data_IF_260134906601
#
_entry.id   IF_260134906601
#
_cell.length_a   1.000
_cell.length_b   1.000
_cell.length_c   1.000
_cell.angle_alpha   90.00
_cell.angle_beta   90.00
_cell.angle_gamma   90.00
#
_symmetry.space_group_name_H-M   'P 1'
#
loop_
_entity.id
_entity.type
_entity.pdbx_description
1 polymer ?
#
# COMPACT_ATOMS: atom_id res chain seq x y z
N UNK A 1 -12.63 -15.93 -12.20
CA UNK A 1 -12.24 -15.33 -11.38
C UNK A 1 -11.88 -13.79 -12.01
N UNK A 2 -12.42 -12.75 -10.93
CA UNK A 2 -12.19 -11.18 -11.82
C UNK A 2 -10.97 -11.00 -11.65
N UNK A 3 -10.30 -10.59 -12.61
CA UNK A 3 -8.87 -9.90 -12.76
C UNK A 3 -9.40 -8.74 -13.03
N UNK A 4 -8.69 -7.85 -12.19
CA UNK A 4 -8.73 -6.26 -12.34
C UNK A 4 -8.68 -5.80 -14.43
N UNK A 5 -9.01 -5.40 -14.95
CA UNK A 5 -9.08 -5.07 -16.28
C UNK A 5 -8.08 -3.69 -16.62
N UNK A 6 -7.28 -3.20 -15.51
CA UNK A 6 -6.63 -2.16 -15.51
C UNK A 6 -7.11 -1.32 -14.43
N UNK A 7 -5.64 -0.63 -13.22
CA UNK A 7 -5.84 0.14 -12.90
C UNK A 7 -5.46 2.15 -13.77
N UNK A 8 -6.40 2.50 -14.33
CA UNK A 8 -6.20 3.82 -15.13
C UNK A 8 -5.46 4.84 -13.94
N UNK A 9 -4.10 5.62 -13.70
CA UNK A 9 -3.48 5.56 -12.60
C UNK A 9 -3.08 7.26 -13.18
N UNK A 10 -4.41 7.82 -12.90
CA UNK A 10 -4.29 9.63 -13.40
C UNK A 10 -3.97 10.42 -12.22
N UNK A 11 -3.56 11.37 -12.40
CA UNK A 11 -3.41 12.31 -11.22
C UNK A 11 -4.59 13.21 -10.89
N UNK A 12 -5.35 13.17 -10.38
CA UNK A 12 -7.65 13.82 -10.55
C UNK A 12 -7.41 14.60 -9.71
N UNK A 13 -6.49 14.65 -8.45
CA UNK A 13 -6.58 15.44 -7.11
C UNK A 13 -5.08 16.29 -6.66
N UNK A 14 -5.33 17.31 -6.16
CA UNK A 14 -4.34 17.81 -5.37
C UNK A 14 -4.15 16.97 -3.90
N UNK A 15 -2.99 17.29 -3.33
CA UNK A 15 -2.62 16.59 -2.02
C UNK A 15 -3.62 17.25 -1.39
N UNK A 16 -4.47 17.58 -1.00
CA UNK A 16 -5.70 18.45 0.35
C UNK A 16 -6.94 17.89 0.21
N UNK A 17 -7.03 17.94 -1.36
CA UNK A 17 -8.16 17.23 -1.98
C UNK A 17 -8.32 15.44 -1.74
N UNK A 18 -6.52 15.14 -2.36
CA UNK A 18 -7.22 13.52 -2.21
C UNK A 18 -7.17 13.34 0.10
N UNK A 19 -6.30 14.51 0.92
CA UNK A 19 -6.75 13.98 2.14
C UNK A 19 -8.02 14.45 2.61
N UNK A 20 -8.78 15.20 1.86
CA UNK A 20 -10.13 15.32 2.43
C UNK A 20 -11.22 14.07 1.89
N UNK A 21 -10.60 13.55 1.17
CA UNK A 21 -11.32 12.12 0.52
C UNK A 21 -10.94 11.01 1.07
N UNK A 22 -9.86 11.07 2.01
CA UNK A 22 -9.14 10.12 2.68
C UNK A 22 -10.59 8.93 2.90
N UNK A 23 -9.93 7.43 3.25
CA UNK A 23 -10.78 6.76 3.96
C UNK A 23 -10.33 7.08 5.68
N UNK A 24 -11.71 6.77 6.34
CA UNK A 24 -11.45 6.48 7.88
C UNK A 24 -10.28 5.70 8.58
N UNK A 25 -10.05 4.59 7.32
CA UNK A 25 -8.56 3.75 7.87
C UNK A 25 -7.18 4.28 7.26
N UNK A 26 -7.71 5.01 6.46
CA UNK A 26 -6.09 6.02 5.43
C UNK A 26 -5.90 6.91 6.50
N UNK A 27 -7.23 7.47 7.19
CA UNK A 27 -6.79 8.60 8.40
C UNK A 27 -6.01 7.72 9.78
N UNK A 28 -6.85 6.92 9.96
CA UNK A 28 -6.20 5.78 11.32
C UNK A 28 -4.98 4.98 11.34
N UNK A 29 -4.27 5.15 9.97
CA UNK A 29 -3.31 4.57 9.40
C UNK A 29 -2.00 5.85 9.72
N UNK A 30 -2.39 6.83 9.06
CA UNK A 30 -1.85 7.85 8.92
C UNK A 30 -1.06 8.48 10.35
N UNK A 31 -2.20 8.89 11.37
CA UNK A 31 -2.33 9.27 12.18
C UNK A 31 -1.38 8.45 13.49
N UNK A 32 -1.90 6.60 13.36
CA UNK A 32 -0.78 6.39 13.97
C UNK A 32 0.96 6.14 13.57
N UNK A 33 1.21 5.39 11.97
CA UNK A 33 2.32 6.32 11.45
C UNK A 33 2.87 7.47 12.05
N UNK A 34 2.16 8.23 11.82
CA UNK A 34 2.85 9.45 12.78
C UNK A 34 3.16 9.32 14.01
N UNK A 35 2.66 9.13 15.06
CA UNK A 35 2.73 8.63 16.61
C UNK A 35 3.79 7.85 16.78
N UNK A 36 4.56 7.05 15.49
CA UNK A 36 5.44 6.09 15.45
C UNK A 36 7.01 7.19 15.28
N UNK A 37 6.57 7.66 14.52
CA UNK A 37 7.35 8.41 13.54
C UNK A 37 8.37 10.14 14.45
N UNK A 38 9.41 9.91 14.71
CA UNK A 38 9.86 11.06 15.13
C UNK A 38 10.70 11.97 14.60
N UNK A 39 10.79 12.89 14.59
CA UNK A 39 11.23 14.40 13.96
C UNK A 39 12.73 13.86 12.92
N UNK A 40 12.26 13.31 11.72
CA UNK A 40 13.44 13.13 10.89
C UNK A 40 14.26 11.43 10.50
N UNK A 41 13.03 10.74 11.35
CA UNK A 41 13.31 9.30 11.43
C UNK A 41 12.13 8.29 11.04
N UNK A 42 12.27 7.55 10.02
CA UNK A 42 11.23 6.22 9.61
C UNK A 42 10.92 5.47 10.90
N UNK A 43 9.59 5.64 11.24
CA UNK A 43 9.45 4.52 12.24
C UNK A 43 10.00 2.74 11.71
N UNK A 44 10.34 2.25 12.79
CA UNK A 44 11.02 0.86 12.32
C UNK A 44 9.64 -0.21 12.47
N UNK A 45 9.62 -1.25 11.91
CA UNK A 45 8.39 -2.10 11.48
C UNK A 45 8.40 -2.89 13.02
N UNK A 46 9.51 -2.76 14.01
CA UNK A 46 8.86 -3.24 15.21
C UNK A 46 8.39 -2.53 16.18
N UNK A 47 8.29 -0.94 15.84
CA UNK A 47 7.41 -0.33 16.35
C UNK A 47 6.17 -0.57 16.32
N UNK A 48 5.51 -0.85 14.97
CA UNK A 48 4.18 -1.20 14.87
C UNK A 48 3.88 -2.54 15.81
N UNK A 49 2.53 -1.80 16.75
CA UNK A 49 1.61 -2.36 17.57
C UNK A 49 0.27 -2.79 17.17
N UNK A 50 0.33 -3.89 16.33
CA UNK A 50 -1.16 -4.07 15.59
C UNK A 50 -2.40 -4.31 16.29
N UNK A 51 -2.47 -3.69 17.62
CA UNK A 51 -3.46 -3.70 18.40
C UNK A 51 -3.75 -2.11 18.17
N UNK A 52 -3.27 -1.24 18.34
CA UNK A 52 -3.52 0.21 18.00
C UNK A 52 -4.50 0.57 16.50
N UNK A 53 -4.42 -0.35 15.56
CA UNK A 53 -5.03 -0.32 14.57
C UNK A 53 -5.72 -1.55 13.81
N UNK A 54 -5.94 -2.28 15.05
CA UNK A 54 -6.96 -3.51 15.04
C UNK A 54 -8.18 -3.28 13.76
N UNK A 55 -8.60 -2.23 13.67
CA UNK A 55 -9.94 -2.00 12.90
C UNK A 55 -9.74 -1.95 11.55
N UNK A 56 -8.54 -1.62 11.35
CA UNK A 56 -7.86 -1.53 9.74
C UNK A 56 -6.96 -2.84 9.64
N UNK A 57 -6.67 -3.57 10.41
CA UNK A 57 -5.61 -4.78 9.89
C UNK A 57 -5.93 -5.99 8.64
N UNK A 58 -7.33 -6.11 8.98
CA UNK A 58 -7.86 -7.05 7.60
C UNK A 58 -7.63 -6.39 5.98
N UNK A 59 -7.54 -5.23 6.19
CA UNK A 59 -7.52 -4.21 5.04
C UNK A 59 -5.62 -3.56 4.61
N UNK A 60 -4.71 -3.70 5.29
CA UNK A 60 -3.12 -3.75 5.46
C UNK A 60 -2.56 -4.82 4.69
N UNK A 61 -1.44 -4.30 4.55
CA UNK A 61 -0.76 -5.24 3.59
C UNK A 61 0.93 -4.54 3.95
N UNK A 62 2.19 -5.70 4.39
CA UNK A 62 3.39 -5.05 4.33
C UNK A 62 3.89 -5.69 3.48
N UNK A 63 4.58 -4.29 2.75
CA UNK A 63 5.63 -4.81 1.50
C UNK A 63 6.97 -4.82 2.19
N UNK A 64 7.96 -5.81 1.65
CA UNK A 64 9.44 -5.45 1.74
C UNK A 64 10.33 -5.84 0.28
N UNK A 65 11.24 -4.45 0.82
CA UNK A 65 11.73 -4.63 -0.72
C UNK A 65 13.08 -5.68 -0.20
N UNK A 66 13.35 -6.53 -1.07
CA UNK A 66 14.74 -6.88 -0.90
C UNK A 66 15.73 -6.28 -2.49
N UNK A 67 15.60 -6.25 -3.02
CA UNK A 67 16.05 -5.93 -4.68
C UNK A 67 14.82 -5.01 -5.13
N UNK A 68 15.33 -4.16 -6.47
CA UNK A 68 14.25 -3.28 -7.11
C UNK A 68 12.81 -3.95 -7.73
N UNK A 69 13.55 -5.14 -8.22
CA UNK A 69 12.94 -6.04 -8.73
C UNK A 69 11.91 -6.88 -7.81
N UNK A 70 12.30 -7.35 -6.72
CA UNK A 70 11.90 -8.04 -5.44
C UNK A 70 11.05 -7.39 -4.79
N UNK A 71 9.85 -7.24 -4.29
CA UNK A 71 9.34 -6.25 -3.46
C UNK A 71 7.92 -7.55 -2.81
N UNK A 72 8.53 -8.11 -1.96
CA UNK A 72 8.01 -9.36 -0.61
C UNK A 72 6.62 -8.63 -0.31
N UNK A 73 5.30 -9.09 -0.41
CA UNK A 73 4.29 -9.44 0.17
C UNK A 73 4.59 -9.66 2.30
N UNK A 74 4.80 -9.57 2.72
CA UNK A 74 5.36 -9.65 4.00
C UNK A 74 3.66 -10.33 4.77
N UNK A 75 2.39 -9.03 4.91
CA UNK A 75 1.48 -9.55 5.51
C UNK A 75 0.97 -8.89 4.67
N UNK A 76 -0.76 -9.71 4.57
CA UNK A 76 -1.66 -9.41 3.56
C UNK A 76 -2.97 -9.56 4.44
N UNK A 77 -3.69 -8.78 5.12
CA UNK A 77 -4.98 -8.55 5.64
C UNK A 77 -6.44 -9.57 5.30
N UNK A 78 -7.04 -10.35 5.79
CA UNK A 78 -7.77 -11.13 5.48
C UNK A 78 -8.80 -10.27 4.56
N UNK A 79 -9.39 -9.34 4.70
CA UNK A 79 -10.34 -8.44 4.06
C UNK A 79 -9.82 -8.21 2.51
N UNK A 80 -8.11 -8.38 2.17
CA UNK A 80 -7.73 -7.77 0.68
C UNK A 80 -7.56 -9.48 0.30
N UNK A 81 -7.54 -10.50 1.10
CA UNK A 81 -7.16 -11.81 0.68
C UNK A 81 -8.96 -12.26 -0.28
N UNK A 82 -9.65 -11.83 0.64
CA UNK A 82 -11.28 -11.85 0.04
C UNK A 82 -11.62 -11.07 -1.37
N UNK A 83 -11.21 -9.99 -1.09
CA UNK A 83 -11.52 -9.10 -2.28
C UNK A 83 -10.48 -9.49 -3.36
N UNK A 84 -9.21 -10.09 -3.71
CA UNK A 84 -8.42 -11.08 -4.26
C UNK A 84 -9.05 -12.13 -5.08
N UNK A 85 -9.53 -13.00 -3.76
CA UNK A 85 -10.18 -14.25 -3.96
C UNK A 85 -8.87 -15.47 -4.14
N UNK A 86 -7.58 -14.78 -3.61
CA UNK A 86 -6.39 -15.44 -3.25
C UNK A 86 -5.61 -14.85 -2.32
N UNK A 87 -5.06 -15.73 -1.32
CA UNK A 87 -3.89 -15.32 -0.36
C UNK A 87 -2.55 -14.99 -1.20
N UNK A 88 -1.80 -13.98 -1.59
CA UNK A 88 -1.01 -13.75 -2.07
C UNK A 88 0.43 -13.10 -1.10
N UNK A 89 0.21 -13.31 0.38
CA UNK A 89 1.94 -13.37 1.50
C UNK A 89 2.71 -14.77 0.65
N UNK A 90 3.86 -13.82 0.73
CA UNK A 90 5.03 -14.36 0.15
C UNK A 90 5.14 -13.98 -1.09
N UNK A 91 4.18 -13.19 -1.84
CA UNK A 91 4.26 -13.22 -3.07
C UNK A 91 5.13 -12.04 -3.31
N UNK A 92 6.17 -11.63 -4.67
CA UNK A 92 6.43 -10.59 -4.83
C UNK A 92 5.19 -9.74 -5.20
N UNK A 93 4.95 -8.61 -5.32
CA UNK A 93 3.87 -7.93 -5.35
C UNK A 93 3.58 -7.09 -7.12
N UNK A 94 4.72 -7.75 -7.95
CA UNK A 94 5.16 -7.00 -9.13
C UNK A 94 3.92 -8.67 -10.16
N UNK A 95 4.36 -9.17 -9.36
CA UNK A 95 3.41 -10.79 -9.61
C UNK A 95 1.81 -10.72 -9.61
N UNK A 96 1.28 -10.45 -8.65
CA UNK A 96 -0.07 -10.01 -8.36
C UNK A 96 -0.61 -9.31 -9.48
N UNK A 97 -0.20 -8.38 -9.86
CA UNK A 97 -1.10 -6.83 -10.80
C UNK A 97 -0.78 -7.42 -12.24
N UNK A 98 -1.71 -7.08 -13.06
CA UNK A 98 -1.80 -6.93 -14.48
C UNK A 98 -0.07 -6.95 -15.18
N UNK A 99 0.60 -7.78 -15.97
CA UNK A 99 1.63 -7.63 -16.31
C UNK A 99 2.04 -6.10 -17.36
N UNK A 100 1.14 -5.61 -17.84
CA UNK A 100 0.69 -4.27 -18.52
C UNK A 100 1.67 -3.04 -17.59
N UNK A 101 0.86 -3.29 -15.76
CA UNK A 101 1.42 -2.36 -15.09
C UNK A 101 2.47 -2.61 -13.81
N UNK A 102 3.46 -3.70 -14.41
CA UNK A 102 4.71 -4.04 -13.95
C UNK A 102 5.87 -3.10 -13.52
N UNK A 103 6.05 -2.61 -14.92
CA UNK A 103 6.97 -1.49 -14.48
C UNK A 103 6.22 -0.37 -14.28
N UNK A 104 5.49 -0.23 -14.51
CA UNK A 104 4.86 1.42 -13.84
C UNK A 104 4.81 1.04 -11.83
N UNK A 105 4.41 -0.05 -12.20
CA UNK A 105 4.24 -0.42 -10.43
C UNK A 105 5.46 -0.27 -9.79
N UNK A 106 6.23 -1.51 -10.45
CA UNK A 106 8.10 -1.25 -9.98
C UNK A 106 8.59 0.30 -9.76
N UNK A 107 8.51 1.18 -11.25
CA UNK A 107 9.35 2.29 -10.91
C UNK A 107 8.71 3.10 -10.02
N UNK A 108 7.24 3.08 -9.41
CA UNK A 108 6.76 3.75 -8.48
C UNK A 108 6.94 3.36 -7.04
N UNK A 109 7.18 2.09 -6.91
CA UNK A 109 7.31 1.51 -5.25
C UNK A 109 8.74 1.82 -4.75
N UNK A 110 9.70 1.87 -5.69
CA UNK A 110 11.47 2.34 -5.82
C UNK A 110 11.30 3.49 -5.57
N UNK A 111 10.55 4.56 -6.26
CA UNK A 111 10.52 6.00 -6.27
C UNK A 111 10.24 5.94 -4.46
N UNK A 112 8.61 6.09 -4.08
CA UNK A 112 8.86 6.14 -2.77
C UNK A 112 9.77 5.08 -1.51
N UNK A 113 10.68 4.32 -1.84
CA UNK A 113 11.42 3.93 -1.20
C UNK A 113 12.79 4.43 -0.76
N UNK A 114 13.31 5.03 -2.16
CA UNK A 114 14.23 5.84 -2.50
C UNK A 114 13.92 7.18 -1.84
N UNK A 115 13.51 7.83 -1.93
CA UNK A 115 12.85 8.96 -1.52
C UNK A 115 11.47 8.95 -0.05
N UNK A 116 12.21 8.24 1.01
CA UNK A 116 10.73 7.93 2.07
C UNK A 116 9.75 8.64 2.09
N UNK A 117 8.72 8.65 1.25
CA UNK A 117 7.87 9.39 1.76
C UNK A 117 6.48 9.18 1.79
N UNK A 118 5.40 9.50 2.00
CA UNK A 118 3.88 8.76 2.11
C UNK A 118 3.00 9.10 1.02
N UNK A 119 2.48 7.91 0.72
CA UNK A 119 1.62 8.14 -0.33
C UNK A 119 -0.12 7.76 -0.30
N UNK A 120 -0.76 8.32 -0.71
CA UNK A 120 -2.55 8.83 -0.75
C UNK A 120 -2.63 8.97 -2.33
N UNK A 121 -3.92 7.71 -2.84
CA UNK A 121 -4.13 7.16 -4.04
C UNK A 121 -5.63 7.32 -3.78
N UNK A 122 -6.34 8.08 -4.78
CA UNK A 122 -7.80 7.11 -4.87
C UNK A 122 -7.39 6.31 -6.13
N UNK A 123 -7.81 4.89 -6.10
CA UNK A 123 -8.10 4.40 -7.68
C UNK A 123 -9.35 3.72 -7.65
N UNK A 124 -9.82 3.49 -8.88
CA UNK A 124 -10.86 2.89 -8.96
C UNK A 124 -10.66 1.81 -9.80
N UNK A 125 -10.78 0.59 -9.02
CA UNK A 125 -9.99 -0.78 -9.90
C UNK A 125 -11.91 -1.14 -11.02
N UNK A 126 -11.61 -1.87 -12.00
CA UNK A 126 -12.42 -2.06 -12.68
C UNK A 126 -13.26 -3.47 -12.95
N UNK A 127 -13.12 -4.57 -12.88
CA UNK A 127 -13.53 -5.56 -12.58
C UNK A 127 -13.71 -6.37 -13.47
N UNK A 128 -13.68 -7.74 -14.34
CA UNK A 128 -14.07 -8.49 -15.32
C UNK A 128 -15.70 -8.28 -15.59
N UNK A 129 -16.12 -8.44 -14.36
CA UNK A 129 -17.32 -8.44 -14.22
C UNK A 129 -18.47 -6.77 -15.00
N UNK A 130 -17.55 -5.41 -14.47
CA UNK A 130 -18.15 -4.21 -15.18
C UNK A 130 -17.89 -3.81 -13.78
N UNK A 131 -17.58 -4.40 -12.43
CA UNK A 131 -18.17 -3.58 -11.54
C UNK A 131 -17.01 -3.13 -11.12
N UNK A 132 -17.38 -1.63 -10.55
CA UNK A 132 -16.28 -0.81 -10.20
C UNK A 132 -16.02 -0.21 -8.82
N UNK A 133 -14.37 -0.33 -8.13
CA UNK A 133 -14.83 -0.12 -6.86
C UNK A 133 -13.64 0.85 -6.44
N UNK A 134 -13.80 1.96 -5.83
CA UNK A 134 -13.15 2.95 -5.35
C UNK A 134 -12.51 2.95 -4.54
N UNK A 135 -11.33 2.72 -4.36
CA UNK A 135 -9.83 2.01 -3.30
C UNK A 135 -9.34 3.37 -2.82
N UNK A 136 -9.02 3.63 -1.47
CA UNK A 136 -8.12 4.23 -0.81
C UNK A 136 -7.00 3.78 -0.87
N UNK A 137 -5.76 3.85 -1.26
CA UNK A 137 -4.68 3.24 -0.98
C UNK A 137 -3.76 4.35 -0.25
N UNK A 138 -3.37 3.45 1.08
CA UNK A 138 -2.20 4.86 1.60
C UNK A 138 -1.13 4.05 2.15
N UNK A 139 0.31 4.46 1.81
CA UNK A 139 1.46 3.50 2.32
C UNK A 139 2.22 4.32 2.50
N UNK A 140 2.74 4.55 3.63
CA UNK A 140 3.82 4.80 4.48
C UNK A 140 5.25 3.66 4.72
N UNK A 141 6.29 4.29 4.38
CA UNK A 141 7.47 3.61 4.48
C UNK A 141 7.46 3.64 5.60
N UNK A 142 8.29 2.07 5.78
CA UNK A 142 8.82 2.19 7.09
C UNK A 142 10.49 1.63 7.50
N UNK A 143 11.21 1.45 8.69
CA UNK A 143 12.79 1.61 8.13
C UNK A 143 12.41 -0.14 8.81
N UNK A 144 13.79 -0.73 8.15
CA UNK A 144 14.42 -1.97 8.76
C UNK A 144 15.37 -1.76 9.97
N UNK A 145 15.90 -3.16 10.43
CA UNK A 145 16.49 -2.69 11.44
C UNK A 145 17.70 -1.72 11.49
N UNK A 146 18.19 -1.45 10.54
CA UNK A 146 19.32 -0.73 9.80
C UNK A 146 19.23 0.64 10.36
N UNK A 147 17.56 0.59 9.88
CA UNK A 147 17.19 2.62 9.63
C UNK A 147 16.84 2.37 8.13
N UNK A 148 16.92 1.46 7.47
CA UNK A 148 17.16 1.89 5.99
C UNK A 148 15.49 1.70 5.45
N UNK A 149 14.71 2.26 4.64
CA UNK A 149 13.51 2.34 4.33
C UNK A 149 13.39 1.19 3.22
N UNK A 150 12.10 0.25 3.86
CA UNK A 150 12.06 -1.15 2.95
C UNK A 150 10.62 -1.68 2.96
#
# INVERSE_FOLDING_TARGET
>A
MPQASGTDLRVTATFEEALARASEGARIWMEHWRSLASAGTLPRRSHLDPSAVVRILKNMSITEREDPDTLWLRLVGSGIVERIGADTTGKNILDVHIQTQRQVLRDHLNFLLDRPCGQLLLLVDTYTSGHRLAVNLCRMPMADATGAAR
#
